data_IF_448370096942
#
_entry.id   IF_448370096942
#
_cell.length_a   1.000
_cell.length_b   1.000
_cell.length_c   1.000
_cell.angle_alpha   90.00
_cell.angle_beta   90.00
_cell.angle_gamma   90.00
#
_symmetry.space_group_name_H-M   'P 1'
#
loop_
_entity.id
_entity.type
_entity.pdbx_description
1 polymer ?
#
# COMPACT_ATOMS: atom_id res chain seq x y z
N UNK A 1 -22.92 -15.43 30.81
CA UNK A 1 -23.95 -15.64 30.54
C UNK A 1 -24.33 -15.48 29.07
N UNK A 2 -24.06 -15.92 28.13
CA UNK A 2 -24.72 -17.37 28.26
C UNK A 2 -24.56 -18.17 27.10
N UNK A 3 -24.47 -19.76 27.92
CA UNK A 3 -23.49 -21.05 27.65
C UNK A 3 -24.77 -21.61 26.38
N UNK A 4 -24.00 -22.22 25.59
CA UNK A 4 -24.17 -23.53 24.89
C UNK A 4 -22.95 -24.09 23.95
N UNK A 5 -22.95 -25.91 25.22
CA UNK A 5 -21.80 -26.47 24.69
C UNK A 5 -21.99 -26.93 23.49
N UNK A 6 -20.89 -27.79 22.92
CA UNK A 6 -21.11 -28.55 21.86
C UNK A 6 -19.51 -28.71 21.91
N UNK A 7 -19.34 -30.39 22.83
CA UNK A 7 -18.32 -31.40 22.62
C UNK A 7 -18.45 -31.74 21.61
N UNK A 8 -16.83 -31.56 20.67
CA UNK A 8 -16.19 -32.55 19.83
C UNK A 8 -14.87 -32.73 19.98
N UNK A 9 -14.80 -33.83 20.84
CA UNK A 9 -13.86 -34.45 21.46
C UNK A 9 -13.50 -35.73 19.90
N UNK A 10 -12.91 -34.99 19.06
CA UNK A 10 -12.62 -36.09 18.05
C UNK A 10 -11.31 -35.44 17.17
N UNK A 11 -10.04 -34.53 17.42
CA UNK A 11 -9.09 -34.81 16.47
C UNK A 11 -7.74 -35.04 16.96
N UNK A 12 -7.46 -35.94 17.73
CA UNK A 12 -5.96 -36.52 18.70
C UNK A 12 -4.76 -37.21 17.83
N UNK A 13 -5.43 -37.64 16.68
CA UNK A 13 -4.42 -38.48 15.80
C UNK A 13 -4.27 -38.73 14.46
N UNK A 14 -4.75 -37.68 14.18
CA UNK A 14 -4.69 -37.43 12.14
C UNK A 14 -3.67 -36.40 11.83
N UNK A 15 -2.52 -36.56 11.50
CA UNK A 15 -1.45 -35.58 10.42
C UNK A 15 -2.09 -34.82 10.27
N UNK A 16 -2.25 -33.57 10.91
CA UNK A 16 -1.77 -32.45 10.09
C UNK A 16 -0.83 -31.99 10.04
N UNK A 17 -0.49 -32.03 8.82
CA UNK A 17 0.51 -31.41 8.10
C UNK A 17 -0.31 -30.50 7.67
N UNK A 18 -0.29 -29.54 8.52
CA UNK A 18 -0.21 -28.04 8.43
C UNK A 18 0.18 -27.39 6.83
N UNK A 19 -0.64 -27.87 6.17
CA UNK A 19 -0.85 -27.12 4.78
C UNK A 19 -0.01 -25.75 5.51
N UNK A 20 1.22 -25.38 5.22
CA UNK A 20 1.55 -23.73 4.94
C UNK A 20 0.74 -22.80 4.31
N UNK A 21 -0.21 -22.18 5.29
CA UNK A 21 -1.29 -21.18 4.34
C UNK A 21 0.19 -20.27 4.27
N UNK A 22 0.26 -20.21 2.67
CA UNK A 22 1.17 -18.98 2.40
C UNK A 22 -0.21 -17.45 2.97
N UNK A 23 0.13 -16.80 4.39
CA UNK A 23 -0.70 -16.07 4.80
C UNK A 23 -0.78 -14.99 4.18
N UNK A 24 -2.37 -14.84 3.61
CA UNK A 24 -2.88 -13.56 2.68
C UNK A 24 -2.06 -12.46 3.73
N UNK A 25 -1.28 -11.63 2.35
CA UNK A 25 -0.35 -10.57 3.27
C UNK A 25 -1.44 -9.23 3.57
N UNK A 26 -1.88 -9.47 4.76
CA UNK A 26 -2.74 -8.67 5.13
C UNK A 26 -2.57 -7.62 5.83
N UNK A 27 -3.27 -6.11 4.79
CA UNK A 27 -2.93 -4.51 5.11
C UNK A 27 -1.90 -4.30 6.87
N UNK A 28 -2.46 -5.19 7.52
CA UNK A 28 -2.13 -4.53 8.82
C UNK A 28 -0.52 -5.64 9.59
N UNK A 29 0.03 -6.11 8.43
CA UNK A 29 1.30 -6.54 8.54
C UNK A 29 2.46 -5.28 8.94
N UNK A 30 3.19 -4.86 10.49
CA UNK A 30 4.10 -3.58 10.15
C UNK A 30 5.15 -4.07 9.01
N UNK A 31 5.39 -2.92 9.04
CA UNK A 31 6.96 -2.51 8.65
C UNK A 31 7.82 -2.36 9.06
N UNK A 32 8.47 -3.35 9.15
CA UNK A 32 10.16 -3.41 10.34
C UNK A 32 11.08 -3.25 10.20
N UNK A 33 11.48 -2.91 8.78
CA UNK A 33 12.64 -2.30 8.31
C UNK A 33 11.89 -1.88 6.64
N UNK A 34 11.59 -0.26 6.51
CA UNK A 34 11.57 0.51 5.61
C UNK A 34 12.07 0.76 4.20
N UNK A 35 13.71 0.14 4.66
CA UNK A 35 14.97 0.42 3.77
C UNK A 35 14.78 -0.97 3.05
N UNK A 36 14.37 -2.04 3.47
CA UNK A 36 14.25 -3.56 2.74
C UNK A 36 13.08 -3.40 1.97
N UNK A 37 11.98 -3.06 2.31
CA UNK A 37 10.40 -2.74 2.08
C UNK A 37 10.61 -2.39 0.62
N UNK A 38 11.20 -0.95 0.33
CA UNK A 38 11.75 -0.06 -0.26
C UNK A 38 11.94 -0.85 -1.57
N UNK A 39 13.02 -1.92 -0.98
CA UNK A 39 13.83 -2.44 -2.46
C UNK A 39 12.84 -2.84 -3.64
N UNK A 40 11.61 -3.19 -2.80
CA UNK A 40 10.48 -3.64 -4.18
C UNK A 40 10.31 -2.87 -5.22
N UNK A 41 10.39 -1.81 -4.98
CA UNK A 41 10.08 -0.28 -5.66
C UNK A 41 11.51 0.22 -6.88
N UNK A 42 12.19 -0.62 -6.49
CA UNK A 42 13.70 -0.32 -7.13
C UNK A 42 13.64 -0.58 -8.78
N UNK A 43 12.97 -1.32 -9.65
CA UNK A 43 12.45 -1.43 -10.93
C UNK A 43 11.20 -1.39 -11.54
N UNK A 44 10.27 -0.39 -10.26
CA UNK A 44 9.09 -0.44 -10.79
C UNK A 44 9.08 1.06 -11.67
N UNK A 45 8.58 0.68 -13.37
CA UNK A 45 8.29 1.70 -14.10
C UNK A 45 6.99 2.55 -13.94
N UNK A 46 7.35 3.40 -13.68
CA UNK A 46 6.21 4.57 -13.17
C UNK A 46 5.33 5.04 -14.65
N UNK A 47 6.37 5.43 -15.30
CA UNK A 47 5.39 5.37 -16.83
C UNK A 47 4.67 4.67 -17.65
N UNK A 48 4.82 3.38 -17.12
CA UNK A 48 4.05 2.96 -17.91
C UNK A 48 2.62 1.96 -16.84
N UNK A 49 2.56 2.73 -15.67
CA UNK A 49 1.63 2.95 -15.03
C UNK A 49 0.71 4.19 -15.25
N UNK A 50 1.26 5.15 -15.29
CA UNK A 50 0.87 6.76 -15.57
C UNK A 50 0.25 6.57 -16.93
N UNK A 51 1.06 5.94 -17.64
CA UNK A 51 0.44 6.19 -19.79
C UNK A 51 -0.93 5.39 -19.68
N UNK A 52 -1.15 4.39 -18.81
CA UNK A 52 -2.31 3.76 -19.20
C UNK A 52 -3.85 3.72 -18.41
N UNK A 53 -4.63 4.67 -18.68
CA UNK A 53 -5.57 4.94 -17.52
C UNK A 53 -6.58 3.66 -16.92
N UNK A 54 -6.35 2.89 -17.34
CA UNK A 54 -6.99 1.21 -16.77
C UNK A 54 -6.18 1.59 -15.66
N UNK A 55 -4.95 1.26 -15.88
CA UNK A 55 -4.15 0.57 -15.02
C UNK A 55 -3.76 1.75 -13.42
N UNK A 56 -3.50 2.68 -14.14
CA UNK A 56 -3.63 3.96 -13.27
C UNK A 56 -5.20 4.17 -12.22
N UNK A 57 -6.04 3.64 -13.07
CA UNK A 57 -7.75 3.16 -12.02
C UNK A 57 -7.96 2.35 -11.45
N UNK A 58 -6.77 1.07 -11.80
CA UNK A 58 -6.38 0.07 -10.51
C UNK A 58 -6.25 0.47 -9.76
N UNK A 59 -4.59 1.43 -9.54
CA UNK A 59 -3.88 1.52 -8.48
C UNK A 59 -4.58 2.85 -7.48
N UNK A 60 -5.50 3.71 -7.92
CA UNK A 60 -6.13 4.59 -7.44
C UNK A 60 -7.17 3.90 -6.96
N UNK A 61 -8.42 3.48 -7.48
CA UNK A 61 -9.18 2.59 -6.65
C UNK A 61 -8.55 1.40 -5.32
N UNK A 62 -7.42 0.55 -6.22
CA UNK A 62 -7.01 0.43 -4.55
C UNK A 62 -6.30 1.14 -3.56
N UNK A 63 -5.57 2.84 -3.67
CA UNK A 63 -5.36 3.29 -2.88
C UNK A 63 -6.80 4.38 -2.09
N UNK A 64 -7.65 3.75 -2.75
CA UNK A 64 -8.87 4.93 -2.36
C UNK A 64 -9.96 3.67 -1.39
N UNK A 65 -9.29 2.71 -1.31
CA UNK A 65 -9.80 1.50 -0.62
C UNK A 65 -11.03 0.83 -1.43
N UNK A 66 -11.35 1.74 -2.38
CA UNK A 66 -12.92 0.80 -3.19
C UNK A 66 -12.50 -0.40 -3.95
N UNK A 67 -10.86 -1.00 -4.49
CA UNK A 67 -11.26 -1.68 -5.55
C UNK A 67 -10.13 -2.50 -4.83
N UNK A 68 -10.29 -4.17 -4.61
CA UNK A 68 -9.01 -5.00 -4.46
C UNK A 68 -7.76 -4.59 -5.00
N UNK A 69 -6.65 -4.36 -4.36
CA UNK A 69 -5.53 -4.68 -4.67
C UNK A 69 -4.76 -5.78 -5.13
N UNK A 70 -3.94 -4.88 -6.63
CA UNK A 70 -2.79 -5.98 -7.23
C UNK A 70 -1.86 -5.83 -6.60
N UNK A 71 -0.61 -6.97 -6.60
CA UNK A 71 0.28 -6.98 -5.37
C UNK A 71 0.96 -6.14 -5.20
N UNK A 72 1.33 -5.45 -6.63
CA UNK A 72 2.43 -4.15 -6.64
C UNK A 72 1.52 -2.59 -5.93
N UNK A 73 0.04 -2.61 -6.46
CA UNK A 73 -0.45 -1.44 -5.69
C UNK A 73 -0.52 -1.57 -4.33
N UNK A 74 -1.16 -2.95 -4.04
CA UNK A 74 -0.80 -2.86 -2.72
C UNK A 74 0.43 -2.54 -1.61
N UNK A 75 1.62 -3.07 -2.63
CA UNK A 75 2.70 -2.68 -1.65
C UNK A 75 3.17 -1.22 -1.87
N UNK A 76 2.90 -0.11 -2.84
CA UNK A 76 3.10 1.60 -3.27
C UNK A 76 1.94 1.68 -2.11
N UNK A 77 0.74 1.19 -2.02
CA UNK A 77 -0.76 1.22 -0.93
C UNK A 77 0.22 2.17 0.53
N UNK A 78 1.07 0.95 0.91
CA UNK A 78 1.79 1.20 2.30
C UNK A 78 2.69 1.63 2.34
N UNK A 79 3.39 2.23 1.45
CA UNK A 79 4.49 3.41 1.56
C UNK A 79 3.61 4.60 1.44
N UNK A 80 2.52 4.84 1.12
CA UNK A 80 2.07 6.14 1.30
C UNK A 80 2.56 7.03 2.45
N UNK A 81 1.90 6.20 3.77
CA UNK A 81 1.88 6.73 4.41
C UNK A 81 3.36 6.75 5.28
N UNK A 82 4.44 6.37 4.98
CA UNK A 82 5.71 6.49 4.87
C UNK A 82 5.93 7.89 4.55
N UNK A 83 5.64 8.02 3.42
CA UNK A 83 6.17 9.32 2.49
C UNK A 83 5.69 10.15 3.02
N UNK A 84 4.16 10.24 3.65
CA UNK A 84 3.09 11.31 3.96
C UNK A 84 4.03 11.53 5.72
N UNK A 85 4.52 10.69 6.22
CA UNK A 85 5.12 10.70 7.31
C UNK A 85 6.24 11.67 7.56
N UNK A 86 7.43 11.00 6.90
CA UNK A 86 8.95 11.35 6.78
C UNK A 86 9.25 11.69 5.98
N UNK A 87 8.57 12.07 4.66
CA UNK A 87 9.18 12.12 3.68
C UNK A 87 9.65 11.12 2.64
N UNK A 88 9.95 10.01 3.19
CA UNK A 88 10.53 8.93 2.38
C UNK A 88 12.21 9.23 2.72
N UNK A 89 12.26 8.88 4.06
CA UNK A 89 14.08 9.90 4.15
C UNK A 89 15.05 8.48 4.04
N UNK A 90 14.48 7.29 3.74
CA UNK A 90 15.01 5.71 3.26
C UNK A 90 14.63 5.57 1.89
N UNK A 91 14.27 6.56 1.35
CA UNK A 91 14.27 6.16 0.11
C UNK A 91 15.70 6.56 -0.72
N UNK A 92 15.75 5.76 -1.94
CA UNK A 92 17.09 6.46 -2.94
C UNK A 92 16.93 7.28 -4.25
N UNK A 93 17.79 8.39 -4.31
CA UNK A 93 16.77 9.12 -5.75
C UNK A 93 16.23 8.65 -6.62
N UNK A 94 15.95 7.66 -7.06
CA UNK A 94 15.41 6.98 -8.09
C UNK A 94 13.90 6.94 -7.33
N UNK A 95 13.90 6.45 -6.42
CA UNK A 95 12.63 5.81 -5.43
C UNK A 95 12.13 7.65 -5.35
N UNK A 96 12.94 8.68 -5.22
CA UNK A 96 12.30 10.13 -4.81
C UNK A 96 11.34 10.24 -5.95
N UNK A 97 12.12 10.61 -7.30
CA UNK A 97 11.51 10.69 -8.00
C UNK A 97 10.72 9.89 -9.11
N UNK A 98 10.61 8.97 -8.49
CA UNK A 98 9.21 8.27 -8.93
C UNK A 98 8.20 8.30 -8.55
N UNK A 99 8.66 8.67 -7.02
CA UNK A 99 7.59 8.84 -5.82
C UNK A 99 6.52 10.40 -6.30
N UNK A 100 7.90 11.74 -6.43
CA UNK A 100 7.43 12.80 -6.78
C UNK A 100 6.66 12.79 -7.92
N UNK A 101 7.03 12.21 -8.93
CA UNK A 101 6.36 11.90 -10.66
C UNK A 101 4.95 11.31 -10.60
N UNK A 102 4.56 10.39 -9.66
CA UNK A 102 3.44 9.70 -9.64
C UNK A 102 2.55 10.94 -8.65
N UNK A 103 2.87 11.08 -7.92
CA UNK A 103 2.20 12.32 -6.74
C UNK A 103 2.02 13.39 -7.29
N UNK A 104 2.63 13.81 -8.37
CA UNK A 104 2.26 15.33 -9.29
C UNK A 104 1.67 15.00 -10.33
N UNK A 105 1.55 13.88 -10.78
CA UNK A 105 0.83 13.18 -11.83
C UNK A 105 -0.55 13.57 -11.62
N UNK A 106 -1.02 12.29 -10.29
CA UNK A 106 -2.46 12.35 -9.35
C UNK A 106 -3.33 13.94 -8.87
N UNK A 107 -2.30 14.25 -8.54
CA UNK A 107 -2.60 15.71 -8.10
C UNK A 107 -2.61 16.78 -9.35
N UNK A 108 -2.03 16.56 -10.80
CA UNK A 108 -2.30 17.64 -11.85
C UNK A 108 -3.76 16.83 -12.46
N UNK A 109 -3.94 15.84 -12.47
CA UNK A 109 -4.16 15.04 -13.61
C UNK A 109 -5.65 14.15 -13.10
N UNK A 110 -5.48 13.60 -12.08
CA UNK A 110 -6.76 13.28 -10.83
C UNK A 110 -7.23 13.80 -9.62
N UNK A 111 -7.48 15.31 -10.11
CA UNK A 111 -7.37 16.04 -8.29
C UNK A 111 -8.62 15.63 -7.46
N UNK A 112 -9.77 15.28 -8.14
CA UNK A 112 -10.37 14.21 -7.11
C UNK A 112 -10.15 13.14 -6.47
N UNK A 113 -9.36 12.39 -7.06
CA UNK A 113 -8.77 11.37 -6.49
C UNK A 113 -7.54 11.52 -5.31
N UNK A 114 -6.76 12.83 -5.71
CA UNK A 114 -5.81 13.36 -5.27
C UNK A 114 -6.48 13.56 -4.01
N UNK A 115 -7.43 14.63 -3.73
CA UNK A 115 -7.53 15.47 -2.45
C UNK A 115 -8.44 13.77 -1.32
N UNK A 116 -8.69 12.70 -2.11
CA UNK A 116 -9.78 11.75 -1.43
C UNK A 116 -8.03 10.98 -0.76
N UNK A 117 -6.86 10.75 -1.52
CA UNK A 117 -5.67 9.80 -0.95
C UNK A 117 -5.26 10.89 -0.04
N UNK A 118 -4.89 12.41 -0.14
CA UNK A 118 -4.73 13.33 1.34
C UNK A 118 -5.67 13.09 2.83
N UNK A 119 -7.22 12.67 2.15
CA UNK A 119 -7.64 12.56 3.71
C UNK A 119 -7.23 10.98 4.09
N UNK A 120 -6.47 10.57 3.20
CA UNK A 120 -6.67 8.64 3.86
C UNK A 120 -5.59 8.89 4.52
N UNK A 121 -4.12 9.18 4.13
CA UNK A 121 -2.93 9.01 3.98
C UNK A 121 -2.09 10.26 4.61
N UNK A 122 -2.57 11.69 4.13
CA UNK A 122 -1.81 13.10 5.03
C UNK A 122 -3.23 13.77 5.91
N UNK A 123 -3.34 13.42 6.90
CA UNK A 123 -4.74 14.18 7.47
C UNK A 123 -3.97 15.43 8.00
N UNK A 124 -3.27 15.73 8.08
CA UNK A 124 -2.57 17.36 7.98
C UNK A 124 -2.88 18.19 6.53
N UNK A 125 -2.65 17.49 5.85
CA UNK A 125 -3.10 17.49 4.32
C UNK A 125 -1.49 18.78 3.98
N UNK A 126 -0.40 18.44 4.15
CA UNK A 126 0.31 19.14 4.11
C UNK A 126 1.74 18.37 3.85
N UNK A 127 1.93 17.30 4.44
CA UNK A 127 3.40 16.43 3.72
C UNK A 127 3.26 16.31 2.71
N UNK A 128 2.47 16.13 1.85
CA UNK A 128 2.81 15.39 0.52
C UNK A 128 2.77 16.13 -0.43
N UNK A 129 1.79 17.30 -0.66
CA UNK A 129 2.42 18.96 -1.18
C UNK A 129 3.40 19.47 -0.80
N UNK A 130 3.98 19.12 0.62
CA UNK A 130 5.42 19.46 0.97
C UNK A 130 6.71 18.64 0.16
N UNK A 131 6.56 17.25 0.54
CA UNK A 131 7.08 16.39 -0.35
C UNK A 131 7.65 16.51 -1.79
N UNK A 132 6.90 17.39 -2.65
CA UNK A 132 6.23 17.73 -4.10
C UNK A 132 7.44 18.82 -4.52
N UNK A 133 7.50 19.99 -3.41
CA UNK A 133 8.26 20.89 -3.87
C UNK A 133 9.41 20.77 -2.55
N UNK A 134 9.63 20.42 -1.89
CA UNK A 134 11.46 19.93 -1.58
C UNK A 134 12.77 19.48 -2.40
#
# INVERSE_FOLDING_TARGET
>A
MKSSIALALFCLLSMHFGCPTAKPATDDEEIKDVKEYLRRFDNLDVDQILSSDRLLDSHIKCYLNTAPCIPIARDLKRALPIVASNGCKDCNDIQIKNIKKALAYVKTKRAPEWTQMVALYDPTGTNLSKFLTD
#
